data_IF_464949550209
#
_entry.id   IF_464949550209
#
_cell.length_a   1.000
_cell.length_b   1.000
_cell.length_c   1.000
_cell.angle_alpha   90.00
_cell.angle_beta   90.00
_cell.angle_gamma   90.00
#
_symmetry.space_group_name_H-M   'P 1'
#
loop_
_entity.id
_entity.type
_entity.pdbx_description
1 polymer ?
2 non-polymer ?
3 non-polymer ?
4 water ?
#
# COMPACT_ATOMS: atom_id res chain seq x y z
N UNK A 2 15.40 -8.62 18.50
CA UNK A 2 16.50 -7.66 18.10
C UNK A 2 16.78 -7.71 16.57
N UNK A 3 16.88 -8.92 16.01
CA UNK A 3 16.66 -9.15 14.58
C UNK A 3 15.35 -9.92 14.34
N UNK A 4 14.32 -9.61 15.14
CA UNK A 4 13.02 -10.30 15.15
C UNK A 4 11.88 -9.27 15.12
N UNK A 5 10.85 -9.57 14.35
CA UNK A 5 9.66 -8.72 14.24
C UNK A 5 8.46 -9.54 14.64
N UNK A 6 7.72 -9.02 15.61
CA UNK A 6 6.50 -9.65 16.07
C UNK A 6 5.37 -9.38 15.08
N UNK A 7 4.68 -10.45 14.69
CA UNK A 7 3.56 -10.43 13.81
C UNK A 7 2.37 -11.15 14.46
N UNK A 8 1.21 -10.51 14.42
CA UNK A 8 -0.01 -11.06 15.00
C UNK A 8 -1.05 -11.19 13.91
N UNK A 9 -1.56 -12.41 13.75
CA UNK A 9 -2.59 -12.70 12.80
C UNK A 9 -3.92 -12.49 13.50
N UNK A 10 -4.77 -11.63 12.94
CA UNK A 10 -6.00 -11.23 13.60
C UNK A 10 -7.23 -12.05 13.22
N UNK A 11 -7.17 -12.83 12.15
CA UNK A 11 -8.28 -13.69 11.77
C UNK A 11 -7.75 -14.85 10.93
N UNK A 12 -8.69 -15.71 10.48
CA UNK A 12 -8.41 -16.85 9.60
C UNK A 12 -8.10 -16.38 8.18
N UNK A 13 -8.55 -15.19 7.81
CA UNK A 13 -8.33 -14.62 6.47
C UNK A 13 -6.95 -13.98 6.27
N UNK A 14 -6.22 -13.78 7.37
CA UNK A 14 -4.90 -13.23 7.35
C UNK A 14 -3.90 -14.22 6.79
N UNK A 15 -2.90 -13.73 6.05
CA UNK A 15 -1.73 -14.52 5.69
C UNK A 15 -0.46 -13.89 6.26
N UNK A 16 0.45 -14.76 6.71
CA UNK A 16 1.74 -14.33 7.20
C UNK A 16 2.47 -13.64 6.05
N UNK A 17 3.02 -12.44 6.29
CA UNK A 17 3.81 -11.75 5.26
C UNK A 17 5.06 -12.52 4.85
N UNK A 18 5.39 -12.45 3.56
CA UNK A 18 6.41 -13.28 2.94
C UNK A 18 7.36 -12.43 2.11
N UNK A 19 8.64 -12.71 2.25
CA UNK A 19 9.68 -12.10 1.47
C UNK A 19 9.99 -13.04 0.30
N UNK A 20 9.84 -12.54 -0.93
CA UNK A 20 10.16 -13.33 -2.14
C UNK A 20 11.64 -13.81 -2.18
N UNK A 21 12.58 -12.88 -2.37
CA UNK A 21 14.03 -13.17 -2.28
C UNK A 21 14.59 -12.74 -0.91
N UNK A 22 15.61 -13.45 -0.43
CA UNK A 22 16.17 -13.21 0.90
C UNK A 22 16.93 -11.89 1.04
N UNK A 23 17.25 -11.21 -0.07
CA UNK A 23 17.77 -9.83 -0.03
C UNK A 23 16.79 -8.71 -0.47
N UNK A 24 15.57 -9.05 -0.89
CA UNK A 24 14.54 -8.03 -1.21
C UNK A 24 14.24 -7.15 -0.02
N UNK A 25 13.77 -5.95 -0.32
CA UNK A 25 13.45 -4.95 0.70
C UNK A 25 12.20 -5.28 1.52
N UNK A 26 11.19 -5.82 0.88
CA UNK A 26 9.87 -5.79 1.47
C UNK A 26 9.25 -7.14 1.68
N UNK A 27 8.33 -7.18 2.64
CA UNK A 27 7.51 -8.36 2.91
C UNK A 27 6.20 -8.13 2.18
N UNK A 28 5.84 -9.08 1.33
CA UNK A 28 4.59 -9.05 0.62
C UNK A 28 3.44 -9.06 1.61
N UNK A 29 2.40 -8.31 1.28
CA UNK A 29 1.24 -8.15 2.10
C UNK A 29 0.03 -8.57 1.29
N UNK A 30 -0.86 -9.34 1.94
CA UNK A 30 -2.03 -9.95 1.30
C UNK A 30 -3.35 -9.40 1.83
N UNK A 31 -4.30 -9.25 0.93
CA UNK A 31 -5.65 -8.85 1.32
C UNK A 31 -6.34 -9.99 2.12
N UNK A 32 -7.08 -9.60 3.15
CA UNK A 32 -7.94 -10.51 3.91
C UNK A 32 -9.38 -10.38 3.45
N UNK A 33 -9.63 -9.54 2.43
CA UNK A 33 -10.99 -9.32 1.91
C UNK A 33 -11.07 -9.27 0.38
N UNK A 34 -12.21 -9.74 -0.11
CA UNK A 34 -12.60 -9.64 -1.50
C UNK A 34 -13.38 -8.34 -1.64
N UNK A 35 -12.89 -7.44 -2.48
CA UNK A 35 -13.58 -6.18 -2.75
C UNK A 35 -13.58 -5.87 -4.24
N UNK A 36 -14.68 -5.30 -4.70
CA UNK A 36 -14.75 -4.69 -6.01
C UNK A 36 -14.64 -3.18 -5.80
N UNK A 37 -13.78 -2.54 -6.60
CA UNK A 37 -13.66 -1.10 -6.59
C UNK A 37 -14.02 -0.56 -7.94
N UNK A 38 -15.02 0.28 -7.97
CA UNK A 38 -15.43 0.98 -9.17
C UNK A 38 -14.51 2.17 -9.48
N UNK A 39 -14.59 2.73 -10.71
CA UNK A 39 -13.75 3.92 -11.00
C UNK A 39 -13.95 5.04 -9.98
N UNK A 40 -12.84 5.64 -9.53
CA UNK A 40 -12.85 6.70 -8.51
C UNK A 40 -13.17 6.26 -7.05
N UNK A 41 -13.50 5.00 -6.84
CA UNK A 41 -13.84 4.47 -5.51
C UNK A 41 -12.58 4.34 -4.62
N UNK A 42 -12.74 4.68 -3.34
CA UNK A 42 -11.66 4.61 -2.34
C UNK A 42 -12.03 3.63 -1.27
N UNK A 43 -11.01 2.97 -0.70
CA UNK A 43 -11.20 2.03 0.42
C UNK A 43 -9.95 1.93 1.29
N UNK A 44 -10.14 1.42 2.50
CA UNK A 44 -9.04 0.92 3.30
C UNK A 44 -9.24 -0.57 3.39
N UNK A 45 -8.42 -1.32 2.66
CA UNK A 45 -8.47 -2.78 2.69
C UNK A 45 -7.70 -3.39 3.89
N UNK A 46 -8.42 -4.21 4.64
CA UNK A 46 -7.88 -4.92 5.79
C UNK A 46 -6.98 -6.10 5.36
N UNK A 47 -5.85 -6.22 6.04
CA UNK A 47 -4.94 -7.35 5.94
C UNK A 47 -5.20 -8.40 7.04
N UNK A 48 -5.90 -8.01 8.12
CA UNK A 48 -5.98 -8.77 9.38
C UNK A 48 -4.60 -9.19 9.89
N UNK A 49 -3.63 -8.30 9.74
CA UNK A 49 -2.30 -8.54 10.23
C UNK A 49 -1.92 -7.35 11.10
N UNK A 50 -1.35 -7.62 12.29
CA UNK A 50 -0.73 -6.59 13.13
C UNK A 50 0.77 -6.87 13.28
N UNK A 51 1.55 -5.81 13.48
CA UNK A 51 2.99 -5.93 13.71
C UNK A 51 3.43 -4.99 14.83
N UNK A 52 4.61 -5.24 15.37
CA UNK A 52 5.15 -4.42 16.44
C UNK A 52 6.53 -3.94 16.03
N UNK A 53 6.51 -2.85 15.25
CA UNK A 53 7.72 -2.23 14.77
C UNK A 53 8.37 -1.54 15.97
N UNK A 54 9.67 -1.82 16.22
CA UNK A 54 10.31 -1.23 17.38
C UNK A 54 10.68 0.23 17.15
N UNK A 55 10.79 0.94 18.27
CA UNK A 55 11.29 2.30 18.30
C UNK A 55 12.58 2.44 17.45
N UNK A 56 12.70 3.58 16.75
CA UNK A 56 13.82 3.84 15.84
C UNK A 56 13.57 3.42 14.38
N UNK A 57 12.36 2.95 14.08
CA UNK A 57 12.00 2.47 12.76
C UNK A 57 10.61 2.92 12.38
N UNK A 58 10.38 2.94 11.07
CA UNK A 58 9.05 3.12 10.51
C UNK A 58 8.86 2.11 9.38
N UNK A 59 7.63 1.61 9.28
CA UNK A 59 7.21 0.74 8.21
C UNK A 59 6.59 1.57 7.11
N UNK A 60 6.91 1.19 5.87
CA UNK A 60 6.38 1.85 4.67
C UNK A 60 5.50 0.81 3.98
N UNK A 61 4.18 1.00 4.04
CA UNK A 61 3.21 0.07 3.48
C UNK A 61 2.82 0.61 2.08
N UNK A 62 3.38 -0.02 1.07
CA UNK A 62 3.52 0.58 -0.24
C UNK A 62 3.08 -0.39 -1.30
N UNK A 63 3.04 0.15 -2.52
CA UNK A 63 2.61 -0.58 -3.67
C UNK A 63 3.64 -1.67 -4.11
N UNK A 64 3.12 -2.61 -4.89
CA UNK A 64 3.96 -3.50 -5.69
C UNK A 64 4.08 -2.97 -7.11
N UNK A 65 5.19 -3.26 -7.77
CA UNK A 65 5.45 -2.73 -9.09
C UNK A 65 4.43 -3.25 -10.14
N UNK A 66 4.05 -4.53 -10.03
CA UNK A 66 3.14 -5.13 -10.98
C UNK A 66 1.76 -4.49 -10.96
N UNK A 67 1.18 -4.40 -9.78
CA UNK A 67 -0.16 -3.89 -9.62
C UNK A 67 -0.23 -2.41 -10.03
N UNK A 68 0.68 -1.56 -9.50
CA UNK A 68 0.64 -0.13 -9.83
C UNK A 68 0.85 0.15 -11.32
N UNK A 69 1.80 -0.54 -11.97
CA UNK A 69 2.10 -0.30 -13.38
C UNK A 69 1.04 -0.82 -14.35
N UNK A 70 0.37 -1.92 -13.98
CA UNK A 70 -0.57 -2.60 -14.89
C UNK A 70 -2.01 -2.19 -14.70
N UNK A 71 -2.38 -1.76 -13.50
CA UNK A 71 -3.74 -1.29 -13.24
C UNK A 71 -3.78 0.19 -12.87
N UNK A 72 -5.00 0.71 -12.78
CA UNK A 72 -5.31 2.02 -12.22
C UNK A 72 -5.49 2.03 -10.71
N UNK A 73 -5.10 0.95 -10.05
CA UNK A 73 -5.18 0.87 -8.61
C UNK A 73 -3.97 1.57 -7.99
N UNK A 74 -4.23 2.59 -7.18
CA UNK A 74 -3.21 3.43 -6.53
C UNK A 74 -3.26 3.25 -5.02
N UNK A 75 -2.10 2.92 -4.46
CA UNK A 75 -1.94 2.72 -3.03
C UNK A 75 -1.12 3.86 -2.49
N UNK A 76 -1.68 4.56 -1.52
CA UNK A 76 -0.92 5.60 -0.84
C UNK A 76 -0.04 4.93 0.23
N UNK A 77 1.25 5.20 0.17
CA UNK A 77 2.21 4.72 1.17
C UNK A 77 1.82 5.08 2.58
N UNK A 78 1.65 4.04 3.39
CA UNK A 78 1.29 4.22 4.77
C UNK A 78 2.56 4.23 5.54
N UNK A 79 2.68 5.19 6.46
CA UNK A 79 3.79 5.28 7.40
C UNK A 79 3.28 4.58 8.66
N UNK A 80 3.84 3.41 8.93
CA UNK A 80 3.41 2.56 10.00
C UNK A 80 4.29 2.83 11.24
N UNK A 81 3.69 3.45 12.24
CA UNK A 81 4.41 3.94 13.42
C UNK A 81 4.92 2.78 14.27
N UNK A 82 6.11 2.94 14.86
CA UNK A 82 6.57 2.02 15.90
C UNK A 82 5.57 2.06 17.08
N UNK A 83 5.14 0.91 17.56
CA UNK A 83 4.10 0.88 18.59
C UNK A 83 2.69 0.62 18.07
N UNK A 84 2.36 1.01 16.82
CA UNK A 84 1.02 0.70 16.24
C UNK A 84 0.75 -0.81 16.13
N UNK A 85 -0.29 -1.25 16.82
CA UNK A 85 -0.60 -2.67 16.99
C UNK A 85 -1.97 -3.01 16.43
N UNK A 86 -2.51 -2.11 15.61
CA UNK A 86 -3.79 -2.36 14.96
C UNK A 86 -3.61 -3.09 13.64
N UNK A 87 -4.76 -3.33 13.03
CA UNK A 87 -4.87 -3.98 11.74
C UNK A 87 -4.29 -3.05 10.67
N UNK A 88 -3.31 -3.54 9.92
CA UNK A 88 -2.72 -2.79 8.81
C UNK A 88 -3.74 -2.61 7.68
N UNK A 89 -3.96 -1.34 7.32
CA UNK A 89 -4.93 -0.94 6.33
C UNK A 89 -4.24 -0.51 5.05
N UNK A 90 -4.68 -1.08 3.93
CA UNK A 90 -4.21 -0.71 2.60
C UNK A 90 -5.11 0.40 2.06
N UNK A 91 -4.54 1.59 2.01
CA UNK A 91 -5.22 2.83 1.64
C UNK A 91 -5.13 2.97 0.12
N UNK A 92 -6.27 2.74 -0.54
CA UNK A 92 -6.31 2.50 -1.98
C UNK A 92 -7.41 3.31 -2.70
N UNK A 93 -7.14 3.64 -3.97
CA UNK A 93 -8.13 4.23 -4.87
C UNK A 93 -8.00 3.57 -6.25
N UNK A 94 -9.14 3.28 -6.84
CA UNK A 94 -9.21 2.97 -8.25
C UNK A 94 -9.21 4.30 -8.96
N UNK A 95 -8.09 4.68 -9.54
CA UNK A 95 -8.06 5.96 -10.19
C UNK A 95 -8.40 5.93 -11.69
N UNK A 96 -8.99 4.84 -12.16
CA UNK A 96 -9.61 4.79 -13.46
C UNK A 96 -10.69 5.84 -13.53
N UNK A 97 -10.74 6.57 -14.65
CA UNK A 97 -11.78 7.60 -14.87
C UNK A 97 -13.20 7.00 -14.89
N UNK A 98 -14.16 7.76 -14.43
CA UNK A 98 -15.56 7.35 -14.48
C UNK A 98 -16.24 7.86 -15.74
N UNK A 99 -16.11 7.12 -16.83
CA UNK A 99 -16.61 7.59 -18.16
C UNK A 99 -18.05 7.15 -18.53
N UNK A 100 -18.74 6.43 -17.64
CA UNK A 100 -20.15 6.02 -17.82
C UNK A 100 -20.35 4.83 -18.77
N UNK A 101 -19.26 4.25 -19.25
CA UNK A 101 -19.33 3.06 -20.08
C UNK A 101 -19.55 1.82 -19.20
N UNK A 102 -20.18 0.82 -19.81
CA UNK A 102 -20.49 -0.45 -19.18
C UNK A 102 -19.75 -1.59 -19.87
N UNK A 103 -19.46 -2.64 -19.11
CA UNK A 103 -18.77 -3.81 -19.62
C UNK A 103 -19.19 -5.01 -18.79
N UNK A 104 -18.93 -6.19 -19.36
CA UNK A 104 -19.23 -7.49 -18.77
C UNK A 104 -18.04 -7.97 -17.92
N UNK A 105 -16.89 -7.30 -18.04
CA UNK A 105 -15.64 -7.79 -17.49
C UNK A 105 -15.10 -6.85 -16.40
N UNK A 106 -15.01 -7.36 -15.18
CA UNK A 106 -14.15 -6.81 -14.15
C UNK A 106 -12.74 -7.13 -14.54
N UNK A 107 -11.80 -6.41 -13.97
CA UNK A 107 -10.39 -6.67 -14.18
C UNK A 107 -9.75 -7.18 -12.86
N UNK A 108 -8.80 -8.11 -12.97
CA UNK A 108 -8.01 -8.50 -11.81
C UNK A 108 -6.82 -7.55 -11.63
N UNK A 109 -6.02 -7.79 -10.62
CA UNK A 109 -4.86 -6.95 -10.33
C UNK A 109 -3.66 -7.15 -11.26
N UNK A 110 -3.77 -8.06 -12.24
CA UNK A 110 -2.81 -8.17 -13.35
C UNK A 110 -3.37 -7.50 -14.60
N UNK A 111 -4.51 -6.81 -14.43
CA UNK A 111 -5.29 -6.13 -15.47
C UNK A 111 -5.92 -7.07 -16.53
N UNK A 112 -6.12 -8.34 -16.15
CA UNK A 112 -6.73 -9.34 -17.02
C UNK A 112 -8.24 -9.33 -16.80
N UNK A 113 -8.98 -9.53 -17.88
CA UNK A 113 -10.43 -9.59 -17.83
C UNK A 113 -10.87 -10.84 -17.05
N UNK A 114 -11.88 -10.70 -16.21
CA UNK A 114 -12.34 -11.83 -15.40
C UNK A 114 -13.58 -12.35 -16.13
N UNK A 115 -13.45 -13.55 -16.68
CA UNK A 115 -14.53 -14.26 -17.39
C UNK A 115 -15.38 -14.98 -16.35
N UNK A 116 -16.66 -14.68 -16.36
CA UNK A 116 -17.62 -15.27 -15.45
C UNK A 116 -18.64 -16.07 -16.23
N UNK A 117 -19.05 -17.21 -15.67
CA UNK A 117 -20.16 -18.00 -16.21
C UNK A 117 -21.46 -17.21 -16.06
N UNK A 118 -21.66 -16.62 -14.88
CA UNK A 118 -22.83 -15.78 -14.60
C UNK A 118 -22.47 -14.36 -15.01
N UNK A 119 -23.05 -13.90 -16.13
CA UNK A 119 -22.69 -12.61 -16.71
C UNK A 119 -23.42 -11.46 -15.97
N UNK A 120 -22.68 -10.38 -15.69
CA UNK A 120 -23.19 -9.19 -15.00
C UNK A 120 -22.65 -7.92 -15.66
N UNK A 121 -23.36 -6.82 -15.48
CA UNK A 121 -22.89 -5.51 -15.93
C UNK A 121 -22.11 -4.74 -14.84
N UNK A 122 -20.92 -4.29 -15.23
CA UNK A 122 -20.02 -3.53 -14.37
C UNK A 122 -19.73 -2.20 -15.03
N UNK A 123 -19.27 -1.25 -14.20
CA UNK A 123 -18.65 -0.02 -14.68
C UNK A 123 -17.31 -0.33 -15.28
N UNK A 124 -17.05 0.28 -16.43
CA UNK A 124 -15.80 0.05 -17.16
C UNK A 124 -14.70 0.60 -16.24
N UNK A 125 -13.63 -0.17 -16.08
CA UNK A 125 -12.51 0.19 -15.21
C UNK A 125 -12.61 -0.26 -13.77
N UNK A 126 -13.53 -1.19 -13.49
CA UNK A 126 -13.70 -1.76 -12.15
C UNK A 126 -12.75 -2.93 -11.94
N UNK A 127 -12.29 -3.10 -10.72
CA UNK A 127 -11.33 -4.13 -10.39
C UNK A 127 -11.95 -4.95 -9.27
N UNK A 128 -11.62 -6.24 -9.25
CA UNK A 128 -11.85 -7.04 -8.08
C UNK A 128 -10.53 -7.42 -7.45
N UNK A 129 -10.45 -7.21 -6.15
CA UNK A 129 -9.35 -7.74 -5.36
C UNK A 129 -9.88 -8.94 -4.56
N UNK A 130 -9.19 -10.06 -4.73
CA UNK A 130 -9.54 -11.32 -4.09
C UNK A 130 -8.79 -11.47 -2.76
N UNK A 131 -9.50 -12.03 -1.79
CA UNK A 131 -8.90 -12.41 -0.56
C UNK A 131 -7.70 -13.32 -0.81
N UNK A 132 -6.59 -13.03 -0.12
CA UNK A 132 -5.37 -13.78 -0.28
C UNK A 132 -4.48 -13.27 -1.39
N UNK A 133 -4.91 -12.26 -2.14
CA UNK A 133 -4.01 -11.70 -3.15
C UNK A 133 -3.02 -10.69 -2.56
N UNK A 134 -1.90 -10.64 -3.25
CA UNK A 134 -0.70 -9.95 -2.88
C UNK A 134 -0.80 -8.56 -3.53
N UNK A 135 -1.10 -7.54 -2.74
CA UNK A 135 -1.35 -6.21 -3.33
C UNK A 135 -0.47 -5.08 -2.84
N UNK A 136 0.31 -5.34 -1.80
CA UNK A 136 1.17 -4.38 -1.20
C UNK A 136 2.41 -5.10 -0.65
N UNK A 137 3.30 -4.30 -0.10
CA UNK A 137 4.46 -4.79 0.62
C UNK A 137 4.81 -3.86 1.77
N UNK A 138 5.55 -4.38 2.75
CA UNK A 138 5.99 -3.60 3.88
C UNK A 138 7.47 -3.56 3.88
N UNK A 139 8.02 -2.34 3.83
CA UNK A 139 9.45 -2.10 3.92
C UNK A 139 9.71 -1.27 5.19
N UNK A 140 10.64 -1.75 6.02
CA UNK A 140 10.95 -1.09 7.29
C UNK A 140 12.28 -0.37 7.19
N UNK A 141 12.29 0.86 7.68
CA UNK A 141 13.41 1.76 7.51
C UNK A 141 13.70 2.43 8.86
N UNK A 142 14.99 2.53 9.26
CA UNK A 142 15.31 3.35 10.44
C UNK A 142 14.97 4.82 10.23
N UNK A 143 14.69 5.52 11.32
CA UNK A 143 14.29 6.93 11.31
C UNK A 143 15.15 7.69 12.32
N UNK A 144 15.28 8.99 12.10
CA UNK A 144 15.90 9.93 13.03
C UNK A 144 14.79 10.80 13.61
N UNK A 145 14.64 10.76 14.94
CA UNK A 145 13.63 11.54 15.64
C UNK A 145 14.26 12.44 16.74
N UNK A 146 14.97 13.50 16.34
CA UNK A 146 15.58 14.41 17.32
C UNK A 146 14.59 15.38 17.99
N UNK A 147 15.04 16.02 19.06
CA UNK A 147 14.38 17.19 19.61
C UNK A 147 14.49 18.31 18.59
N UNK A 148 13.45 19.14 18.55
CA UNK A 148 13.41 20.32 17.70
C UNK A 148 13.88 21.54 18.50
N UNK A 149 14.74 22.34 17.88
CA UNK A 149 15.26 23.55 18.50
C UNK A 149 14.92 24.73 17.58
N UNK A 150 13.98 25.55 18.01
CA UNK A 150 13.64 26.75 17.27
C UNK A 150 14.84 27.73 17.23
N UNK A 151 15.09 28.30 16.04
CA UNK A 151 16.20 29.24 15.80
C UNK A 151 15.68 30.39 14.92
N UNK A 152 16.39 31.52 14.93
CA UNK A 152 16.12 32.63 13.99
C UNK A 152 16.96 32.52 12.73
N UNK A 153 18.02 31.73 12.78
CA UNK A 153 18.90 31.58 11.64
C UNK A 153 19.66 30.29 11.89
N UNK A 154 19.97 29.57 10.81
CA UNK A 154 20.65 28.29 10.94
C UNK A 154 22.15 28.48 11.18
N UNK A 155 22.77 27.46 11.78
CA UNK A 155 24.17 27.50 12.23
C UNK A 155 25.18 27.28 11.10
N UNK A 156 24.72 27.04 9.87
CA UNK A 156 25.60 26.91 8.71
C UNK A 156 24.87 27.41 7.47
N UNK A 157 25.64 27.87 6.49
CA UNK A 157 25.14 28.29 5.18
C UNK A 157 25.38 27.14 4.18
N UNK A 158 24.31 26.65 3.53
CA UNK A 158 24.38 25.49 2.60
C UNK A 158 24.54 25.93 1.14
N UNK A 159 25.04 25.03 0.30
CA UNK A 159 25.16 25.27 -1.13
C UNK A 159 23.74 25.46 -1.75
N UNK A 160 22.83 24.53 -1.45
CA UNK A 160 21.42 24.60 -1.89
C UNK A 160 20.68 25.89 -1.47
N UNK A 161 20.87 26.31 -0.21
CA UNK A 161 20.16 27.47 0.33
C UNK A 161 18.65 27.32 0.30
N UNK A 162 17.95 28.36 -0.17
CA UNK A 162 16.48 28.34 -0.30
C UNK A 162 15.93 27.80 -1.64
N UNK A 163 16.78 27.28 -2.52
CA UNK A 163 16.38 26.76 -3.83
C UNK A 163 15.58 25.42 -3.75
N UNK A 164 14.46 25.37 -4.46
CA UNK A 164 13.58 24.21 -4.48
C UNK A 164 12.62 24.33 -5.64
N UNK A 165 11.92 23.23 -5.95
CA UNK A 165 10.99 23.16 -7.08
C UNK A 165 11.58 23.71 -8.37
N UNK A 166 12.85 23.37 -8.62
CA UNK A 166 13.58 23.88 -9.79
C UNK A 166 13.11 23.21 -11.07
N UNK A 167 13.49 23.80 -12.20
CA UNK A 167 13.20 23.23 -13.52
C UNK A 167 14.11 22.02 -13.83
N UNK A 168 13.90 21.41 -14.99
CA UNK A 168 14.62 20.19 -15.43
C UNK A 168 16.07 20.41 -15.93
X LIG B 1 -1.98 3.20 9.03
X LIG B 1 -2.29 2.07 8.26
X LIG B 1 -2.21 2.11 6.91
X LIG B 1 -1.86 3.23 6.25
X LIG B 1 -1.56 4.37 6.99
X LIG B 1 -1.60 4.33 8.38
X LIG B 1 -2.64 1.01 8.82
X LIG B 1 -1.82 3.27 4.99
X LIG B 1 -2.06 3.14 10.50
X LIG B 1 -0.70 2.81 11.14
X LIG B 1 -0.19 4.16 11.60
X LIG B 1 -1.48 4.91 11.92
X LIG B 1 0.67 4.07 12.72
X LIG B 1 -2.49 4.41 11.02
X LIG B 1 -1.32 6.41 11.80
X LIG B 1 -2.59 7.01 12.10
X LIG B 1 -2.64 8.61 12.37
X LIG B 1 -3.94 8.80 13.13
X LIG B 1 -1.40 8.90 13.12
X LIG B 1 -2.62 9.23 10.98
X LIG C 1 6.41 7.38 -1.20
X LIG D 1 -7.19 11.14 -11.15
#
# INVERSE_FOLDING_TARGET
MTNTLQVKLLSKNARMPERNHKTDAGYDIFSAETVVLEPQEKAVIKTDVAVSIPEGYVGLLTSRSGVSSKTHLVIETGKIDAGYHGNLGINIKNDHEDDKMQTIFLRNIDNEKIFEKERHLYKLGSYRIEKGERIAQLVIVPIWTPELKQVEEFESVSERGEKGFGSSGV
UMP N1 C2 N3 C4 C5 C6 O2 O4 C1' C2' C3' C4' O3' O4' C5' O5' P OP1 OP2 OP3
MG MG
MG MG
#
